data_IF_957300337554
#
_entry.id   IF_957300337554
#
_cell.length_a   1.000
_cell.length_b   1.000
_cell.length_c   1.000
_cell.angle_alpha   90.00
_cell.angle_beta   90.00
_cell.angle_gamma   90.00
#
_symmetry.space_group_name_H-M   'P 1'
#
loop_
_entity.id
_entity.type
_entity.pdbx_description
1 polymer ?
#
# COMPACT_ATOMS: atom_id res chain seq x y z
N UNK A 1 2.50 -7.76 29.01
CA UNK A 1 1.41 -6.72 29.06
C UNK A 1 2.28 -5.64 28.10
N UNK A 2 1.88 -4.80 27.20
CA UNK A 2 2.80 -4.29 26.68
C UNK A 2 2.56 -2.66 26.79
N UNK A 3 3.50 -2.30 27.32
CA UNK A 3 3.94 -0.78 27.95
C UNK A 3 3.62 0.15 27.61
N UNK A 4 2.86 0.62 26.41
CA UNK A 4 2.56 1.90 25.84
C UNK A 4 1.51 2.09 25.40
N UNK A 5 0.59 3.05 26.06
CA UNK A 5 -0.31 3.59 25.20
C UNK A 5 -0.15 3.90 24.01
N UNK A 6 -0.61 3.12 22.99
CA UNK A 6 -0.32 3.96 21.18
C UNK A 6 -0.82 5.18 21.21
N UNK A 7 -0.18 5.92 20.82
CA UNK A 7 -0.64 7.50 20.93
C UNK A 7 -0.29 8.09 19.59
N UNK A 8 0.19 6.93 18.65
CA UNK A 8 0.39 6.91 17.25
C UNK A 8 0.26 5.94 16.15
N UNK A 9 -0.16 6.16 15.33
CA UNK A 9 -0.23 4.81 13.87
C UNK A 9 1.35 4.23 14.11
N UNK A 10 1.45 2.88 13.70
CA UNK A 10 3.03 2.49 13.63
C UNK A 10 3.50 3.11 12.37
N UNK A 11 4.31 2.94 12.18
CA UNK A 11 4.98 3.54 10.53
C UNK A 11 4.81 2.54 9.77
N UNK A 12 4.11 3.49 8.47
CA UNK A 12 3.93 2.37 7.26
C UNK A 12 4.88 1.79 6.46
N UNK A 13 5.02 0.54 6.80
CA UNK A 13 5.96 -0.18 5.99
C UNK A 13 5.61 -0.91 4.75
N UNK A 14 6.09 -0.41 3.58
CA UNK A 14 4.94 -0.79 2.49
C UNK A 14 6.51 -1.33 1.69
N UNK A 15 6.32 -2.91 1.10
CA UNK A 15 7.63 -3.52 0.37
C UNK A 15 7.11 -2.84 -0.60
N UNK A 16 8.08 -3.22 -1.64
CA UNK A 16 8.27 -2.49 -3.20
C UNK A 16 7.27 -1.44 -3.36
N UNK A 17 7.23 -0.44 -2.28
CA UNK A 17 6.87 0.78 -2.51
C UNK A 17 7.33 1.79 -1.56
N UNK A 18 6.65 2.70 -1.44
CA UNK A 18 7.55 4.57 -1.02
C UNK A 18 6.21 5.13 -1.15
N UNK A 19 6.55 5.61 0.38
CA UNK A 19 5.48 6.93 0.60
C UNK A 19 5.67 8.02 -0.39
N UNK A 20 4.89 8.87 -0.73
CA UNK A 20 4.89 10.00 -1.74
C UNK A 20 4.73 11.08 -0.90
N UNK A 21 3.71 11.06 0.46
CA UNK A 21 3.23 12.12 1.57
C UNK A 21 4.78 12.06 2.07
N UNK A 22 4.52 13.84 2.88
CA UNK A 22 5.14 14.29 3.68
C UNK A 22 6.36 13.24 5.18
N UNK A 23 7.33 12.78 4.85
CA UNK A 23 7.78 11.91 5.94
C UNK A 23 7.70 12.99 7.09
N UNK A 24 7.28 12.13 8.15
CA UNK A 24 6.83 12.48 9.66
C UNK A 24 7.65 11.51 10.54
N UNK A 25 8.21 11.80 11.80
CA UNK A 25 8.66 10.92 12.79
C UNK A 25 7.34 10.05 13.36
N UNK A 26 6.28 10.54 13.29
CA UNK A 26 5.17 10.28 14.04
C UNK A 26 3.71 10.36 13.69
N UNK A 27 2.61 9.36 13.49
CA UNK A 27 1.32 9.63 13.01
C UNK A 27 0.37 9.73 13.56
N UNK A 28 0.04 10.88 14.10
CA UNK A 28 -1.84 11.10 14.78
C UNK A 28 -2.56 10.66 13.89
N UNK A 29 -3.84 10.76 14.82
CA UNK A 29 -5.18 10.25 14.01
C UNK A 29 -5.45 11.84 13.89
N UNK A 30 -5.70 11.47 12.40
CA UNK A 30 -5.94 12.39 10.87
C UNK A 30 -5.25 12.54 10.39
N UNK A 31 -4.21 12.15 10.36
CA UNK A 31 -3.30 12.01 9.44
C UNK A 31 -3.36 11.17 8.01
N UNK A 32 -3.10 11.56 7.48
CA UNK A 32 -3.19 10.74 5.86
C UNK A 32 -1.84 10.78 5.04
N UNK A 33 -1.78 9.37 4.48
CA UNK A 33 -0.64 9.28 3.86
C UNK A 33 -1.13 8.56 2.91
N UNK A 34 -0.08 8.71 1.60
CA UNK A 34 -0.39 8.02 0.45
C UNK A 34 1.36 7.50 0.15
N UNK A 35 1.11 6.45 -0.98
CA UNK A 35 1.64 5.64 -0.97
C UNK A 35 2.16 5.39 -2.44
N UNK A 36 2.98 4.69 -2.85
CA UNK A 36 3.29 4.44 -4.68
C UNK A 36 3.90 3.50 -4.51
N UNK A 37 3.73 2.11 -5.67
CA UNK A 37 4.56 1.17 -5.89
C UNK A 37 6.17 1.68 -6.83
N UNK A 38 7.02 1.02 -6.88
CA UNK A 38 7.85 0.99 -7.45
C UNK A 38 7.85 0.40 -9.28
N UNK A 39 8.59 1.57 -9.54
CA UNK A 39 8.66 0.81 -11.20
C UNK A 39 8.34 -0.43 -11.78
N UNK A 40 7.34 -1.13 -12.82
CA UNK A 40 7.10 -2.78 -12.22
C UNK A 40 6.57 -3.33 -11.28
N UNK A 41 5.50 -2.79 -10.20
CA UNK A 41 4.82 -3.14 -9.07
C UNK A 41 3.23 -2.53 -9.51
N UNK A 42 2.28 -3.02 -8.83
CA UNK A 42 0.98 -2.38 -9.46
C UNK A 42 0.49 -2.43 -7.72
N UNK A 43 0.15 -0.97 -7.22
CA UNK A 43 -0.17 -1.23 -5.89
C UNK A 43 -1.77 -1.81 -5.73
N UNK A 44 -1.96 -2.98 -4.79
CA UNK A 44 -3.02 -3.33 -4.51
C UNK A 44 -3.77 -2.80 -3.10
N UNK A 45 -4.86 -2.35 -3.33
CA UNK A 45 -5.65 -1.73 -1.68
C UNK A 45 -5.62 -0.45 -2.37
N UNK A 46 -5.50 0.20 -1.22
CA UNK A 46 -6.00 2.00 -0.79
C UNK A 46 -4.56 2.19 -1.30
N UNK A 47 -4.37 3.05 -2.49
CA UNK A 47 -3.47 4.42 -2.25
C UNK A 47 -3.11 5.21 -1.43
N UNK A 48 -3.55 5.50 -0.35
CA UNK A 48 -4.20 6.15 0.75
C UNK A 48 -4.64 5.12 1.72
N UNK A 49 -4.16 5.71 3.11
CA UNK A 49 -4.49 5.21 4.21
C UNK A 49 -4.07 6.96 5.25
N UNK A 50 -5.72 6.34 6.26
CA UNK A 50 -5.35 7.65 7.27
C UNK A 50 -5.16 6.80 8.94
N UNK A 51 -4.41 7.80 9.50
CA UNK A 51 -4.66 7.25 11.13
C UNK A 51 -5.59 7.63 11.81
N UNK A 52 -6.54 6.21 12.25
CA UNK A 52 -7.83 6.60 12.65
C UNK A 52 -7.44 6.46 14.21
N UNK A 53 -8.75 7.11 15.29
CA UNK A 53 -8.19 7.04 16.83
C UNK A 53 -7.80 5.72 17.58
N UNK A 54 -8.07 4.72 16.79
CA UNK A 54 -7.91 3.73 17.06
C UNK A 54 -6.13 3.07 16.89
N UNK A 55 -5.64 4.30 16.69
CA UNK A 55 -4.05 4.25 16.04
C UNK A 55 -3.72 3.12 14.93
N UNK A 56 -4.91 2.79 13.97
CA UNK A 56 -4.57 2.15 13.08
C UNK A 56 -4.61 2.21 11.92
N UNK A 57 -3.65 2.18 10.49
CA UNK A 57 -3.69 2.71 9.69
C UNK A 57 -5.62 2.12 8.96
N UNK A 58 -6.48 3.19 8.82
CA UNK A 58 -8.07 2.75 7.81
C UNK A 58 -7.61 3.55 6.31
N UNK A 59 -8.00 3.45 5.57
CA UNK A 59 -7.75 1.45 4.80
C UNK A 59 -6.63 1.09 4.90
N UNK A 60 -6.29 -0.49 5.21
CA UNK A 60 -4.74 -0.94 5.61
C UNK A 60 -3.82 -0.40 4.73
N UNK A 61 -2.72 -0.72 5.13
CA UNK A 61 -1.36 -0.46 4.36
C UNK A 61 -2.00 -1.07 2.55
N UNK A 62 -1.53 -0.59 1.93
CA UNK A 62 -1.54 -1.12 0.59
C UNK A 62 -0.08 -2.18 0.05
N UNK A 63 -0.34 -3.14 -0.21
CA UNK A 63 0.70 -4.36 -1.10
C UNK A 63 1.32 -3.74 -2.40
N UNK A 64 2.02 -3.88 -2.20
CA UNK A 64 2.97 -3.67 -3.51
C UNK A 64 3.23 -4.86 -4.48
N UNK A 65 2.42 -5.54 -5.49
CA UNK A 65 2.38 -6.72 -5.98
C UNK A 65 3.04 -6.49 -7.44
N UNK A 66 3.97 -7.37 -7.47
CA UNK A 66 4.73 -6.84 -9.39
C UNK A 66 3.86 -7.72 -9.99
N UNK A 67 3.48 -6.59 -11.29
CA UNK A 67 2.11 -6.53 -12.33
C UNK A 67 2.58 -7.82 -12.67
N UNK A 68 1.54 -8.80 -13.09
CA UNK A 68 1.35 -9.66 -13.63
C UNK A 68 2.10 -9.08 -15.09
N UNK A 69 3.51 -9.86 -15.35
CA UNK A 69 4.03 -9.07 -17.08
C UNK A 69 2.03 -9.28 -17.64
N UNK A 70 2.03 -8.44 -19.02
CA UNK A 70 0.69 -9.20 -19.89
C UNK A 70 1.88 -10.57 -20.61
N UNK A 71 1.30 -11.41 -20.07
CA UNK A 71 1.61 -12.62 -20.57
C UNK A 71 0.93 -12.78 -21.48
N UNK A 72 0.58 -11.74 -22.31
CA UNK A 72 -0.01 -11.15 -23.56
C UNK A 72 1.24 -12.12 -24.60
N UNK A 73 1.98 -13.19 -24.64
CA UNK A 73 2.47 -13.92 -24.85
C UNK A 73 1.20 -14.67 -24.85
N UNK A 74 0.24 -15.15 -24.87
CA UNK A 74 -0.96 -16.12 -25.04
C UNK A 74 -1.55 -15.00 -26.31
N UNK A 75 -1.23 -13.72 -26.04
CA UNK A 75 -2.23 -13.07 -27.42
C UNK A 75 -1.56 -13.06 -28.73
N UNK A 76 -0.48 -13.67 -28.80
CA UNK A 76 0.33 -13.54 -30.00
C UNK A 76 0.17 -14.62 -30.68
N UNK A 77 -0.93 -16.17 -30.30
CA UNK A 77 -1.28 -17.01 -31.19
C UNK A 77 -2.94 -17.08 -31.02
N UNK A 78 -3.65 -16.85 -31.99
CA UNK A 78 -4.99 -16.75 -32.16
C UNK A 78 -5.83 -18.32 -31.73
N UNK A 79 -7.03 -17.73 -31.43
CA UNK A 79 -8.71 -18.79 -31.45
C UNK A 79 -8.92 -18.90 -30.20
N UNK A 80 -10.00 -18.53 -29.96
CA UNK A 80 -10.93 -19.12 -28.76
C UNK A 80 -11.69 -20.32 -29.76
N UNK A 81 -11.66 -21.32 -29.35
CA UNK A 81 -12.70 -22.37 -29.68
C UNK A 81 -13.90 -22.40 -28.00
N UNK A 82 -14.70 -22.47 -28.23
CA UNK A 82 -16.05 -23.12 -27.84
C UNK A 82 -17.18 -22.30 -29.27
#
# INVERSE_FOLDING_TARGET
SLPFPATHCPFPRIQYGKRVSVARNFYRTGDTVTFACNTGYTLQGSRTSTCRANFRWSPPLPVCKKGKCPSARWQLRGKAPS
#
